data_IF_635402888097
#
_entry.id   IF_635402888097
#
_cell.length_a   1.000
_cell.length_b   1.000
_cell.length_c   1.000
_cell.angle_alpha   90.00
_cell.angle_beta   90.00
_cell.angle_gamma   90.00
#
_symmetry.space_group_name_H-M   'P 1'
#
loop_
_entity.id
_entity.type
_entity.pdbx_description
1 polymer ?
#
# COMPACT_ATOMS: atom_id res chain seq x y z
N UNK A 1 26.42 11.42 9.24
CA UNK A 1 25.17 10.81 10.39
C UNK A 1 23.99 11.28 11.03
N UNK A 2 22.83 11.23 9.98
CA UNK A 2 21.84 11.83 10.60
C UNK A 2 20.63 11.05 11.40
N UNK A 3 20.55 11.24 12.42
CA UNK A 3 19.67 10.40 13.21
C UNK A 3 17.64 10.46 12.99
N UNK A 4 16.97 9.61 13.07
CA UNK A 4 15.92 9.46 13.58
C UNK A 4 14.79 10.61 14.39
N UNK A 5 16.25 10.99 15.38
CA UNK A 5 15.84 12.25 16.09
C UNK A 5 15.87 13.64 15.50
N UNK A 6 16.46 13.44 14.14
CA UNK A 6 16.71 14.88 13.80
C UNK A 6 15.50 14.80 12.50
N UNK A 7 15.00 14.02 12.24
CA UNK A 7 13.38 14.01 11.12
C UNK A 7 12.25 14.28 11.92
N UNK A 8 11.96 14.08 13.25
CA UNK A 8 10.66 14.20 13.97
C UNK A 8 11.38 15.63 14.98
N UNK A 9 12.44 16.06 15.23
CA UNK A 9 13.17 17.34 15.37
C UNK A 9 13.11 18.18 14.18
N UNK A 10 12.80 18.17 12.83
CA UNK A 10 12.60 19.19 11.93
C UNK A 10 10.76 19.47 11.92
N UNK A 11 10.28 18.39 11.82
CA UNK A 11 8.84 18.29 11.60
C UNK A 11 7.96 19.03 10.56
N UNK A 12 7.35 20.29 11.02
CA UNK A 12 6.79 21.61 9.95
C UNK A 12 7.53 22.56 9.54
N UNK A 13 8.77 22.42 10.71
CA UNK A 13 9.95 23.99 10.81
C UNK A 13 10.40 23.99 9.49
N UNK A 14 10.13 25.52 9.50
CA UNK A 14 11.45 25.87 8.23
C UNK A 14 12.37 26.15 8.54
N UNK A 15 13.99 27.10 7.87
CA UNK A 15 14.59 27.33 8.13
C UNK A 15 15.14 28.10 9.38
N UNK A 16 13.89 29.15 10.11
CA UNK A 16 13.84 29.39 11.25
C UNK A 16 13.28 29.07 12.08
N UNK A 17 12.69 27.90 12.05
CA UNK A 17 12.57 27.14 13.23
C UNK A 17 13.37 25.96 13.34
N UNK A 18 13.91 25.00 12.88
CA UNK A 18 14.89 24.22 12.40
C UNK A 18 15.54 24.24 11.27
N UNK A 19 16.84 23.34 11.88
CA UNK A 19 17.99 23.56 11.05
C UNK A 19 18.99 22.06 11.36
N UNK A 20 19.19 21.67 10.27
CA UNK A 20 20.08 20.68 10.21
C UNK A 20 21.35 20.62 10.62
N UNK A 21 22.28 19.74 10.84
CA UNK A 21 23.77 19.67 11.65
C UNK A 21 24.30 20.28 10.43
N UNK A 22 25.46 21.27 10.84
CA UNK A 22 26.63 22.46 10.32
C UNK A 22 27.10 21.15 9.30
N UNK A 23 27.50 20.90 8.72
CA UNK A 23 27.62 20.00 7.61
C UNK A 23 26.49 19.75 6.89
N UNK A 24 25.62 19.59 7.09
CA UNK A 24 23.94 19.40 5.83
C UNK A 24 23.33 20.73 6.11
N UNK A 25 23.62 21.51 6.45
CA UNK A 25 22.69 23.41 6.30
C UNK A 25 22.94 23.59 5.20
N UNK A 26 24.45 23.92 4.08
CA UNK A 26 24.07 24.11 3.23
C UNK A 26 23.66 23.57 1.53
N UNK A 27 23.80 22.53 1.60
CA UNK A 27 23.19 21.86 0.87
C UNK A 27 21.24 21.82 1.35
N UNK A 28 21.04 21.98 2.24
CA UNK A 28 19.77 21.62 2.87
C UNK A 28 19.29 23.14 2.03
N UNK A 29 19.97 24.10 2.71
CA UNK A 29 19.21 25.67 2.12
C UNK A 29 19.18 25.57 0.69
N UNK A 30 20.46 25.43 -0.20
CA UNK A 30 20.26 25.54 -1.64
C UNK A 30 18.82 24.73 -1.83
N UNK A 31 18.36 23.40 -1.77
CA UNK A 31 17.40 22.48 -2.30
C UNK A 31 15.89 23.73 -1.01
N UNK A 32 16.21 24.21 0.00
CA UNK A 32 14.93 25.02 0.08
C UNK A 32 14.66 26.18 -0.55
N UNK A 33 15.39 26.84 -1.21
CA UNK A 33 15.62 27.87 -1.97
C UNK A 33 15.13 27.33 -3.50
N UNK A 34 15.84 26.58 -3.87
CA UNK A 34 15.33 25.81 -5.57
C UNK A 34 13.71 25.51 -5.20
N UNK A 35 13.52 24.87 -4.42
CA UNK A 35 11.72 24.44 -4.18
C UNK A 35 11.26 25.82 -3.86
N UNK A 36 11.06 26.84 -3.59
CA UNK A 36 10.16 27.79 -3.53
C UNK A 36 10.64 28.78 -4.61
N UNK A 37 11.63 29.04 -5.06
CA UNK A 37 11.82 29.97 -6.07
C UNK A 37 10.70 28.97 -7.56
N UNK A 38 11.32 27.68 -7.66
CA UNK A 38 10.07 26.56 -8.62
C UNK A 38 9.11 26.68 -8.49
N UNK A 39 8.27 26.73 -7.05
CA UNK A 39 6.97 26.59 -7.10
C UNK A 39 6.50 27.81 -6.75
N UNK A 40 7.15 28.85 -6.95
CA UNK A 40 6.46 30.32 -6.69
C UNK A 40 6.42 30.42 -5.46
N UNK A 41 6.67 29.82 -4.25
CA UNK A 41 6.49 29.62 -3.07
C UNK A 41 6.78 31.24 -2.34
N UNK A 42 6.12 31.28 -1.56
CA UNK A 42 6.42 32.86 -0.83
C UNK A 42 7.23 32.42 0.24
N UNK A 43 8.50 33.45 1.16
CA UNK A 43 9.33 32.90 1.86
C UNK A 43 9.16 34.31 2.79
N UNK A 44 8.84 34.03 4.07
CA UNK A 44 8.31 34.74 5.05
C UNK A 44 9.70 35.95 5.99
N UNK A 45 9.80 37.06 6.29
CA UNK A 45 11.22 37.45 7.00
C UNK A 45 11.96 36.89 8.18
N UNK A 46 11.11 35.96 8.25
CA UNK A 46 11.77 34.97 9.73
C UNK A 46 12.82 34.21 9.23
N UNK A 47 12.29 33.40 7.97
CA UNK A 47 12.40 32.08 7.03
C UNK A 47 13.63 33.10 6.20
N UNK A 48 13.65 33.79 5.71
CA UNK A 48 14.62 34.58 4.68
C UNK A 48 15.90 35.23 6.06
N UNK A 49 15.36 35.73 6.95
CA UNK A 49 16.55 36.07 7.51
C UNK A 49 17.53 34.97 8.07
N UNK A 50 16.74 33.75 8.77
CA UNK A 50 17.23 32.70 9.22
C UNK A 50 18.94 31.96 7.74
N UNK A 51 18.24 32.09 6.60
CA UNK A 51 18.55 31.69 5.45
C UNK A 51 19.92 32.26 5.05
N UNK A 52 20.08 33.89 4.62
CA UNK A 52 20.80 34.70 4.89
C UNK A 52 21.79 34.61 5.77
N UNK A 53 21.34 34.23 6.92
CA UNK A 53 22.42 34.25 8.24
C UNK A 53 23.32 33.35 8.33
N UNK A 54 22.84 31.55 7.92
CA UNK A 54 23.47 30.32 7.63
C UNK A 54 24.13 29.92 6.74
N UNK A 55 24.00 30.90 5.50
CA UNK A 55 24.58 31.24 3.98
C UNK A 55 26.02 32.09 4.56
N UNK A 56 25.45 33.13 5.35
CA UNK A 56 27.01 34.21 5.72
C UNK A 56 27.56 33.63 6.72
N UNK A 57 27.09 32.77 7.45
CA UNK A 57 28.27 32.16 8.65
C UNK A 57 28.72 30.62 8.42
N UNK A 58 27.89 29.52 8.01
CA UNK A 58 28.30 28.43 8.14
C UNK A 58 28.61 27.82 6.49
N UNK A 59 28.33 28.48 5.17
CA UNK A 59 28.77 28.36 4.18
C UNK A 59 29.32 29.90 2.99
N UNK A 60 29.82 30.06 4.40
CA UNK A 60 30.73 31.74 3.87
C UNK A 60 32.18 31.33 3.00
N UNK A 61 31.85 31.09 1.30
CA UNK A 61 33.33 30.69 0.79
C UNK A 61 32.99 29.72 -0.70
N UNK A 62 31.25 29.18 -0.49
CA UNK A 62 30.32 28.53 -1.47
C UNK A 62 30.31 29.16 -2.31
N UNK A 63 30.52 30.32 -3.20
CA UNK A 63 30.31 30.65 -4.47
C UNK A 63 28.92 29.39 -5.08
N UNK A 64 27.90 29.19 -5.28
CA UNK A 64 27.37 28.85 -6.24
C UNK A 64 27.14 29.61 -7.24
N UNK A 65 27.53 29.06 -8.17
CA UNK A 65 27.11 29.64 -10.02
C UNK A 65 25.66 28.73 -9.98
N UNK A 66 24.44 29.90 -9.88
CA UNK A 66 23.46 28.94 -10.13
C UNK A 66 23.48 28.69 -12.13
N UNK A 67 23.74 27.03 -12.11
CA UNK A 67 24.04 27.21 -13.60
C UNK A 67 22.39 27.31 -14.63
N UNK A 68 22.48 28.49 -14.98
CA UNK A 68 21.64 28.43 -16.09
C UNK A 68 21.04 26.70 -16.93
N UNK A 69 20.60 26.51 -16.08
CA UNK A 69 20.07 24.82 -16.98
C UNK A 69 19.45 25.55 -18.59
N UNK A 70 19.53 25.85 -19.19
CA UNK A 70 18.54 25.54 -20.50
C UNK A 70 18.84 24.02 -20.48
N UNK A 71 17.20 24.48 -20.31
CA UNK A 71 16.11 22.82 -20.92
C UNK A 71 16.72 22.81 -22.56
N UNK A 72 18.27 21.54 -22.50
CA UNK A 72 18.80 21.64 -23.62
C UNK A 72 17.24 20.51 -24.08
N UNK A 73 16.31 20.80 -24.85
CA UNK A 73 15.35 20.15 -25.54
C UNK A 73 16.11 18.64 -26.06
N UNK A 74 15.28 17.59 -25.20
CA UNK A 74 15.62 16.11 -24.98
C UNK A 74 15.68 16.20 -26.73
N UNK A 75 17.02 15.71 -27.46
CA UNK A 75 17.02 15.40 -28.78
C UNK A 75 16.85 14.24 -28.81
N UNK A 76 15.55 14.03 -29.59
CA UNK A 76 15.16 12.15 -29.87
C UNK A 76 16.43 10.91 -29.35
N UNK A 77 16.70 11.01 -28.15
CA UNK A 77 17.87 9.46 -28.20
C UNK A 77 17.41 8.20 -29.84
N UNK A 78 18.23 7.46 -30.26
CA UNK A 78 17.84 6.66 -31.33
C UNK A 78 17.24 5.44 -30.51
N UNK A 79 16.26 4.92 -30.93
CA UNK A 79 15.26 3.84 -30.45
C UNK A 79 16.23 2.84 -29.98
N UNK A 80 16.29 2.46 -28.57
CA UNK A 80 16.90 1.37 -28.16
C UNK A 80 16.33 0.42 -27.99
N UNK A 81 17.35 -0.78 -28.19
CA UNK A 81 17.09 -1.97 -29.20
C UNK A 81 17.26 -2.87 -27.48
N UNK A 82 17.13 -2.26 -26.31
CA UNK A 82 17.78 -3.26 -25.30
C UNK A 82 16.44 -2.90 -23.72
N UNK A 83 15.89 -3.99 -23.27
CA UNK A 83 14.56 -4.25 -22.47
C UNK A 83 13.64 -4.80 -23.16
N UNK A 84 13.51 -5.67 -24.39
CA UNK A 84 12.74 -6.25 -25.10
C UNK A 84 12.20 -7.44 -23.67
N UNK A 85 10.88 -7.18 -23.47
CA UNK A 85 10.20 -7.93 -22.75
C UNK A 85 10.11 -9.34 -23.05
N UNK A 86 10.11 -10.11 -22.99
CA UNK A 86 9.81 -11.63 -24.15
C UNK A 86 8.16 -12.14 -22.86
N UNK A 87 7.16 -11.94 -24.23
CA UNK A 87 5.65 -12.20 -23.75
C UNK A 87 5.72 -13.62 -23.26
N UNK A 88 4.59 -12.89 -22.23
CA UNK A 88 4.82 -14.63 -21.57
C UNK A 88 3.62 -16.03 -22.37
N UNK A 89 3.78 -17.15 -22.39
CA UNK A 89 3.42 -17.97 -23.07
C UNK A 89 1.57 -18.17 -22.96
N UNK A 90 0.66 -18.70 -23.93
CA UNK A 90 -0.22 -18.96 -23.70
C UNK A 90 -0.38 -19.85 -22.75
N UNK A 91 -1.36 -20.22 -22.04
CA UNK A 91 -1.96 -20.91 -20.75
C UNK A 91 -1.46 -20.90 -19.40
N UNK A 92 -1.56 -21.36 -18.22
CA UNK A 92 -1.61 -21.05 -16.79
C UNK A 92 0.28 -21.31 -16.78
N UNK A 93 0.82 -20.16 -16.21
CA UNK A 93 1.92 -19.74 -15.64
C UNK A 93 1.89 -19.44 -14.38
N UNK A 94 3.05 -19.49 -13.21
CA UNK A 94 2.84 -18.87 -12.09
C UNK A 94 4.75 -18.59 -12.02
N UNK A 95 4.55 -17.44 -11.39
CA UNK A 95 6.08 -17.04 -11.14
C UNK A 95 6.20 -16.29 -9.65
N UNK A 96 6.94 -17.24 -8.63
CA UNK A 96 6.77 -17.26 -7.41
C UNK A 96 8.64 -17.54 -7.13
N UNK A 97 9.17 -17.29 -6.34
CA UNK A 97 10.41 -16.97 -5.68
C UNK A 97 9.97 -17.69 -4.33
N UNK A 98 11.55 -17.82 -3.54
CA UNK A 98 10.99 -18.66 -1.95
C UNK A 98 10.53 -17.36 -0.92
N UNK A 99 11.43 -15.69 -1.46
CA UNK A 99 10.51 -14.60 -1.13
C UNK A 99 10.23 -13.34 -2.03
N UNK A 100 9.48 -12.33 -1.56
CA UNK A 100 9.10 -10.96 -3.07
C UNK A 100 10.31 -11.26 -3.47
N UNK A 101 11.59 -10.91 -3.15
CA UNK A 101 12.89 -10.41 -3.82
C UNK A 101 13.22 -11.49 -4.76
N UNK A 102 13.01 -12.71 -4.61
CA UNK A 102 13.43 -13.70 -5.77
C UNK A 102 12.08 -13.67 -6.55
N UNK A 103 10.59 -13.04 -5.84
CA UNK A 103 9.45 -13.10 -7.02
C UNK A 103 9.67 -11.84 -8.23
N UNK A 104 10.43 -10.60 -7.72
CA UNK A 104 10.63 -9.73 -8.13
C UNK A 104 12.08 -9.75 -9.57
N UNK A 105 12.86 -11.09 -9.16
CA UNK A 105 14.25 -11.30 -10.17
C UNK A 105 13.32 -12.14 -10.49
N UNK A 106 12.51 -12.79 -10.87
CA UNK A 106 11.92 -14.02 -11.55
C UNK A 106 11.36 -13.44 -12.48
N UNK A 107 10.37 -12.15 -12.20
CA UNK A 107 9.44 -11.56 -13.14
C UNK A 107 10.85 -10.77 -13.84
N UNK A 108 11.40 -9.97 -13.52
CA UNK A 108 12.48 -8.91 -14.00
C UNK A 108 13.44 -10.02 -15.13
N UNK A 109 13.56 -11.10 -14.96
CA UNK A 109 13.79 -12.21 -16.11
C UNK A 109 13.41 -12.46 -17.53
N UNK A 110 12.09 -11.70 -17.65
CA UNK A 110 11.83 -11.51 -18.85
C UNK A 110 12.11 -10.22 -19.46
N UNK A 111 13.06 -9.67 -18.68
CA UNK A 111 14.11 -8.13 -19.69
C UNK A 111 15.33 -9.22 -19.70
N UNK A 112 15.68 -8.48 -21.05
CA UNK A 112 17.16 -8.98 -21.44
C UNK A 112 17.95 -7.88 -21.36
N UNK A 113 19.04 -7.84 -20.54
CA UNK A 113 20.15 -7.53 -20.72
C UNK A 113 20.24 -5.48 -20.62
N UNK A 114 20.91 -4.59 -20.40
CA UNK A 114 20.75 -3.36 -20.81
C UNK A 114 19.39 -2.21 -20.90
N UNK A 115 18.99 -2.20 -19.54
CA UNK A 115 17.85 -1.89 -19.43
C UNK A 115 18.00 -0.52 -19.30
N UNK A 116 17.28 0.47 -19.24
CA UNK A 116 17.17 1.92 -19.59
C UNK A 116 16.99 2.47 -18.08
N UNK A 117 16.04 1.61 -17.13
CA UNK A 117 15.83 2.12 -15.36
C UNK A 117 15.66 0.97 -15.05
N UNK A 118 15.82 0.82 -13.94
CA UNK A 118 15.88 -0.10 -12.71
C UNK A 118 15.11 0.83 -11.63
N UNK A 119 13.53 0.42 -11.44
CA UNK A 119 13.59 1.20 -10.11
C UNK A 119 13.73 0.29 -9.02
N UNK A 120 13.88 1.10 -7.43
CA UNK A 120 14.13 0.23 -6.40
C UNK A 120 13.29 0.58 -5.61
N UNK A 121 12.22 -0.13 -4.89
CA UNK A 121 11.56 -0.09 -3.78
C UNK A 121 11.60 -1.00 -2.08
N UNK A 122 11.27 -0.67 -1.47
CA UNK A 122 11.63 -1.39 -0.19
C UNK A 122 10.24 -2.62 0.30
N UNK A 123 10.42 -3.46 -0.15
CA UNK A 123 9.58 -4.63 -0.14
C UNK A 123 8.67 -4.54 1.26
N UNK A 124 9.22 -4.10 1.94
CA UNK A 124 8.34 -4.27 3.50
C UNK A 124 7.10 -3.04 3.61
N UNK A 125 7.44 -1.90 2.41
CA UNK A 125 6.54 -1.03 2.82
C UNK A 125 5.80 -0.15 1.39
N UNK A 126 4.44 -0.50 1.29
CA UNK A 126 4.16 -0.13 -0.49
C UNK A 126 3.75 1.30 -0.95
N UNK A 127 3.66 2.30 -0.26
CA UNK A 127 3.05 3.43 -0.98
C UNK A 127 4.31 3.74 -2.33
N UNK A 128 5.45 3.90 -2.00
CA UNK A 128 6.27 4.73 -2.53
C UNK A 128 6.24 4.23 -3.91
N UNK A 129 6.49 2.39 -3.83
CA UNK A 129 5.90 1.52 -5.19
C UNK A 129 4.82 1.60 -6.08
N UNK A 130 3.78 1.76 -5.63
CA UNK A 130 2.55 2.24 -6.46
C UNK A 130 2.87 2.98 -7.32
N UNK A 131 3.31 3.96 -7.44
CA UNK A 131 3.66 4.89 -8.08
C UNK A 131 5.10 4.36 -9.35
N UNK A 132 5.89 3.93 -8.67
CA UNK A 132 7.02 3.19 -9.09
C UNK A 132 6.71 2.52 -10.68
N UNK A 133 5.63 0.97 -10.13
CA UNK A 133 5.57 0.54 -11.39
C UNK A 133 5.45 0.94 -12.72
N UNK A 134 4.18 1.45 -12.62
CA UNK A 134 3.90 2.21 -14.02
C UNK A 134 4.87 3.68 -13.99
N UNK A 135 5.14 3.99 -13.22
CA UNK A 135 7.14 4.36 -13.92
C UNK A 135 7.98 3.94 -14.65
N UNK A 136 8.43 2.65 -14.34
CA UNK A 136 9.08 2.03 -14.67
C UNK A 136 9.07 1.40 -15.52
N UNK A 137 7.53 0.98 -16.02
CA UNK A 137 7.44 0.72 -17.21
C UNK A 137 7.00 1.59 -18.23
N UNK A 138 6.84 3.03 -17.98
CA UNK A 138 6.86 4.04 -19.13
C UNK A 138 7.91 4.39 -19.40
N UNK A 139 9.40 4.24 -18.73
CA UNK A 139 10.54 3.86 -19.20
C UNK A 139 11.30 2.99 -19.81
N UNK A 140 10.19 1.98 -20.14
CA UNK A 140 10.57 0.22 -20.61
C UNK A 140 12.12 -0.47 -19.64
N UNK A 141 11.73 0.21 -18.23
CA UNK A 141 12.61 -0.25 -17.00
C UNK A 141 11.63 -1.50 -15.85
N UNK A 142 12.71 -2.18 -15.23
CA UNK A 142 11.93 -2.94 -14.28
C UNK A 142 11.73 -2.42 -12.92
N UNK A 143 11.36 -3.16 -11.82
CA UNK A 143 11.13 -3.03 -10.17
C UNK A 143 11.82 -4.07 -10.01
N UNK A 144 12.68 -3.67 -8.94
CA UNK A 144 13.17 -4.72 -7.91
C UNK A 144 12.92 -4.15 -6.65
N UNK A 145 12.81 -4.87 -5.50
CA UNK A 145 12.46 -4.54 -4.30
C UNK A 145 14.10 -5.12 -3.46
N UNK A 146 14.38 -4.08 -2.28
CA UNK A 146 15.23 -4.38 -1.77
C UNK A 146 15.06 -4.59 -0.25
N UNK A 147 15.53 -4.14 1.17
CA UNK A 147 15.55 -4.24 2.35
C UNK A 147 16.03 -2.73 2.81
N UNK A 148 15.10 -2.17 3.90
CA UNK A 148 15.61 -1.16 4.61
C UNK A 148 17.44 -0.95 4.57
N UNK A 149 18.00 -1.88 5.00
CA UNK A 149 19.26 -2.11 5.61
C UNK A 149 20.76 -2.81 4.59
N UNK A 150 19.65 -3.39 3.91
CA UNK A 150 20.71 -4.16 2.90
C UNK A 150 19.69 -5.06 1.20
N UNK A 151 20.42 -4.83 0.56
CA UNK A 151 20.45 -5.25 -1.04
C UNK A 151 20.33 -6.93 -0.86
N UNK A 152 19.01 -7.67 -0.80
CA UNK A 152 19.60 -9.08 -0.98
C UNK A 152 19.99 -9.64 -1.84
N UNK A 153 21.11 -10.72 -1.74
CA UNK A 153 22.03 -11.18 -3.05
C UNK A 153 21.83 -11.63 -4.33
N UNK A 154 20.22 -12.03 -3.95
CA UNK A 154 19.67 -12.32 -5.31
C UNK A 154 19.00 -11.27 -6.54
N UNK A 155 18.82 -10.29 -5.59
CA UNK A 155 18.87 -8.80 -6.57
C UNK A 155 19.67 -8.23 -6.55
N UNK A 156 21.08 -7.97 -6.05
CA UNK A 156 22.38 -7.97 -6.40
C UNK A 156 23.33 -8.50 -7.92
N UNK A 157 22.80 -9.81 -7.78
CA UNK A 157 23.11 -11.07 -8.80
C UNK A 157 22.28 -10.35 -10.49
N UNK A 158 20.88 -9.74 -10.00
CA UNK A 158 19.81 -9.54 -11.11
C UNK A 158 20.35 -7.97 -11.36
N UNK A 159 20.54 -6.83 -10.62
CA UNK A 159 21.16 -5.96 -10.97
C UNK A 159 22.26 -6.02 -12.06
N UNK A 160 23.32 -7.09 -11.53
CA UNK A 160 24.44 -7.23 -12.64
C UNK A 160 24.35 -7.66 -13.98
N UNK A 161 22.99 -8.36 -14.08
CA UNK A 161 22.42 -9.35 -15.01
C UNK A 161 21.97 -8.30 -16.11
N UNK A 162 21.03 -7.47 -15.10
CA UNK A 162 19.88 -6.73 -16.22
C UNK A 162 21.01 -5.29 -16.57
N UNK A 163 22.33 -5.16 -16.13
CA UNK A 163 23.02 -3.49 -16.14
C UNK A 163 22.66 -2.46 -16.76
N UNK A 164 21.54 -1.80 -15.74
CA UNK A 164 20.97 -0.92 -16.00
C UNK A 164 21.46 0.63 -16.10
N UNK A 165 21.18 1.12 -17.10
CA UNK A 165 21.63 2.63 -17.38
C UNK A 165 21.42 3.60 -15.84
N UNK A 166 19.80 3.66 -15.22
CA UNK A 166 20.39 4.32 -14.74
C UNK A 166 19.75 3.55 -13.29
N UNK A 167 19.43 3.95 -11.92
CA UNK A 167 18.85 3.41 -10.65
C UNK A 167 18.28 4.36 -10.12
N UNK A 168 16.50 4.02 -10.01
CA UNK A 168 15.85 5.18 -9.09
C UNK A 168 15.22 4.53 -7.86
N UNK A 169 16.23 4.90 -6.70
CA UNK A 169 15.57 4.57 -5.75
C UNK A 169 14.49 5.39 -4.69
N UNK A 170 13.37 4.67 -4.52
CA UNK A 170 12.12 5.26 -4.29
C UNK A 170 11.69 5.33 -3.04
N UNK A 171 11.78 6.66 -2.51
CA UNK A 171 11.66 6.18 -1.04
C UNK A 171 12.81 7.04 -0.02
N UNK A 172 12.60 8.30 0.96
CA UNK A 172 13.74 8.64 1.87
C UNK A 172 14.18 7.84 2.23
N UNK A 173 15.64 8.39 2.79
CA UNK A 173 17.02 7.36 3.66
C UNK A 173 15.89 7.08 4.53
N UNK A 174 14.76 7.05 5.48
CA UNK A 174 14.60 5.96 6.51
C UNK A 174 13.79 4.90 5.68
N UNK A 175 12.89 4.89 4.71
CA UNK A 175 12.81 3.76 3.64
C UNK A 175 13.59 2.94 3.26
N UNK A 176 15.12 3.95 2.38
CA UNK A 176 16.15 3.12 2.02
C UNK A 176 17.21 3.57 2.15
N UNK A 177 17.71 3.04 3.09
CA UNK A 177 18.96 4.02 4.17
C UNK A 177 19.85 4.59 2.97
N UNK A 178 21.01 5.32 3.46
CA UNK A 178 22.13 5.19 2.53
C UNK A 178 23.46 4.61 2.47
N UNK A 179 23.20 3.35 3.33
CA UNK A 179 24.04 2.24 2.71
C UNK A 179 23.75 1.74 1.78
N UNK A 180 22.39 1.02 1.98
CA UNK A 180 21.99 0.66 0.42
C UNK A 180 21.72 1.18 -0.82
N UNK A 181 21.50 2.80 -0.86
CA UNK A 181 21.71 3.49 -1.50
C UNK A 181 23.33 3.55 -2.63
N UNK A 182 24.22 3.35 -1.14
CA UNK A 182 25.84 3.28 -1.67
C UNK A 182 26.19 2.30 -2.39
N UNK A 183 25.40 1.42 -1.98
CA UNK A 183 25.47 -0.77 -2.27
C UNK A 183 24.95 -0.25 -4.22
N UNK A 184 23.35 0.26 -3.94
CA UNK A 184 23.16 -0.04 -5.42
C UNK A 184 23.62 1.45 -6.03
N UNK A 185 24.55 1.77 -6.10
CA UNK A 185 25.41 2.61 -6.96
C UNK A 185 26.41 2.60 -8.06
N UNK A 186 26.93 0.91 -7.41
CA UNK A 186 27.87 0.13 -8.05
C UNK A 186 27.11 -0.54 -9.22
N UNK A 187 26.06 -0.47 -9.31
CA UNK A 187 25.07 -1.58 -10.24
C UNK A 187 24.98 -0.61 -11.47
N UNK A 188 24.75 0.47 -11.71
CA UNK A 188 24.49 1.74 -12.75
C UNK A 188 25.23 3.03 -12.68
N UNK A 189 26.23 3.70 -13.73
CA UNK A 189 26.67 4.65 -14.12
C UNK A 189 25.33 5.70 -13.73
N UNK A 190 24.38 5.60 -13.57
CA UNK A 190 23.40 7.29 -12.65
C UNK A 190 22.56 6.31 -11.77
N UNK A 191 22.79 7.11 -10.50
CA UNK A 191 21.34 6.79 -9.73
C UNK A 191 21.15 7.99 -8.96
N UNK A 192 19.76 8.01 -8.49
CA UNK A 192 18.79 9.22 -7.87
C UNK A 192 17.83 8.50 -6.48
N UNK A 193 17.81 9.45 -6.30
CA UNK A 193 16.73 9.06 -4.84
C UNK A 193 15.21 10.15 -5.48
N UNK A 194 14.06 9.30 -5.22
CA UNK A 194 12.82 10.23 -5.90
C UNK A 194 11.94 9.69 -4.23
N UNK A 195 12.10 11.06 -3.45
CA UNK A 195 11.41 11.02 -1.92
C UNK A 195 10.87 12.29 -2.04
N UNK A 196 10.15 12.45 -1.21
CA UNK A 196 9.08 13.64 -0.92
C UNK A 196 9.43 13.69 0.85
N UNK A 197 8.40 14.60 1.40
CA UNK A 197 7.82 14.58 2.72
C UNK A 197 7.28 13.59 3.34
N UNK A 198 5.99 12.90 2.01
CA UNK A 198 5.37 11.97 2.36
C UNK A 198 5.08 11.04 1.27
N UNK A 199 4.34 10.23 1.11
CA UNK A 199 4.01 9.21 -0.06
C UNK A 199 3.32 9.73 -1.34
N UNK A 200 2.60 10.74 -0.83
CA UNK A 200 1.99 11.79 -2.36
C UNK A 200 2.93 12.29 -2.96
N UNK A 201 3.79 12.97 -2.08
CA UNK A 201 5.25 13.87 -2.61
C UNK A 201 5.97 13.08 -3.21
N UNK A 202 6.51 11.85 -2.76
CA UNK A 202 6.82 10.73 -3.75
C UNK A 202 6.49 10.35 -4.82
N UNK A 203 4.89 9.85 -5.04
CA UNK A 203 4.58 9.96 -5.75
C UNK A 203 4.37 10.64 -6.81
N UNK A 204 4.41 12.15 -6.10
CA UNK A 204 4.23 13.31 -7.79
C UNK A 204 5.58 13.47 -8.60
N UNK A 205 6.87 13.39 -7.48
CA UNK A 205 8.04 13.33 -7.75
C UNK A 205 8.50 12.15 -8.60
N UNK A 206 8.21 11.43 -8.52
CA UNK A 206 8.27 9.97 -9.12
C UNK A 206 7.57 10.16 -10.83
N UNK A 207 6.19 10.73 -10.32
CA UNK A 207 5.90 11.08 -12.13
C UNK A 207 6.30 12.03 -12.78
N UNK A 208 6.38 13.35 -12.33
CA UNK A 208 7.12 14.33 -12.60
C UNK A 208 8.40 13.71 -13.28
N UNK A 209 9.19 13.38 -12.83
CA UNK A 209 10.48 12.86 -13.65
C UNK A 209 9.93 11.61 -14.73
N UNK A 210 9.40 10.87 -14.25
CA UNK A 210 8.98 9.94 -15.28
C UNK A 210 8.31 10.34 -16.80
N UNK A 211 7.61 11.16 -16.34
CA UNK A 211 6.34 11.56 -17.51
C UNK A 211 6.58 12.80 -17.67
N UNK A 212 6.63 13.51 -19.15
CA UNK A 212 6.62 14.42 -19.58
C UNK A 212 5.43 15.57 -19.77
N UNK A 213 4.82 14.41 -20.49
CA UNK A 213 3.11 14.36 -20.76
C UNK A 213 2.45 13.40 -20.38
N UNK A 214 1.14 13.04 -20.06
CA UNK A 214 0.08 12.26 -20.27
C UNK A 214 -1.18 12.28 -20.27
N UNK A 215 -1.86 12.53 -21.49
CA UNK A 215 -3.21 12.56 -21.69
C UNK A 215 -4.42 12.03 -20.19
N UNK A 216 -3.81 10.98 -19.88
CA UNK A 216 -4.80 10.23 -19.08
C UNK A 216 -3.44 10.26 -17.84
N UNK A 217 -4.66 10.62 -16.79
CA UNK A 217 -3.94 10.27 -14.83
C UNK A 217 -4.79 9.33 -14.65
N UNK A 218 -4.54 8.18 -13.32
CA UNK A 218 -4.90 7.20 -12.75
C UNK A 218 -5.00 7.72 -11.40
N UNK A 219 -6.00 7.86 -10.90
CA UNK A 219 -5.92 8.47 -9.57
C UNK A 219 -6.73 6.96 -8.43
N UNK A 220 -5.66 7.11 -7.23
CA UNK A 220 -5.74 6.42 -6.26
C UNK A 220 -5.23 7.07 -5.04
N UNK A 221 -6.11 6.32 -3.89
CA UNK A 221 -5.64 6.88 -2.58
C UNK A 221 -3.91 6.16 -2.03
N UNK A 222 -3.68 6.75 -1.57
CA UNK A 222 -2.43 6.28 -0.38
C UNK A 222 -2.30 5.68 0.26
N UNK A 223 -3.75 5.47 0.79
CA UNK A 223 -3.78 4.74 2.31
C UNK A 223 -3.99 3.33 2.60
N UNK A 224 -4.12 3.15 1.22
CA UNK A 224 -3.95 1.52 1.34
C UNK A 224 -3.89 1.30 -0.72
N UNK A 225 -3.32 -0.45 -0.82
CA UNK A 225 -2.68 -0.65 -2.14
C UNK A 225 -3.95 -1.34 -2.93
N UNK A 226 -4.65 -2.16 -2.99
CA UNK A 226 -5.33 -2.91 -3.80
C UNK A 226 -6.02 -2.31 -4.96
N UNK A 227 -6.87 -0.78 -5.01
CA UNK A 227 -6.85 0.13 -5.93
C UNK A 227 -6.09 0.39 -6.82
N UNK A 228 -5.04 0.91 -6.41
CA UNK A 228 -3.56 1.36 -7.05
C UNK A 228 -3.14 0.16 -7.94
N UNK A 229 -2.61 -1.00 -7.18
CA UNK A 229 -2.57 -2.49 -7.68
C UNK A 229 -3.23 -2.81 -8.92
N UNK A 230 -4.57 -3.07 -8.78
CA UNK A 230 -5.19 -3.19 -9.96
C UNK A 230 -5.44 -1.75 -10.99
N UNK A 231 -4.94 -0.66 -10.98
CA UNK A 231 -4.41 0.28 -11.85
C UNK A 231 -3.33 0.61 -12.64
N UNK A 232 -2.41 -0.78 -11.67
CA UNK A 232 -1.02 -0.43 -12.29
C UNK A 232 -1.34 -1.06 -13.60
N UNK A 233 -1.61 -2.45 -14.11
CA UNK A 233 -1.76 -2.86 -15.28
C UNK A 233 -2.51 -1.54 -16.42
N UNK A 234 -3.59 -1.44 -16.00
CA UNK A 234 -4.38 -0.47 -16.55
C UNK A 234 -3.71 1.12 -17.14
N UNK A 235 -3.10 1.55 -16.39
CA UNK A 235 -2.51 2.66 -16.56
C UNK A 235 -0.92 2.47 -17.57
N UNK A 236 -0.17 1.20 -17.31
CA UNK A 236 0.71 1.34 -18.41
C UNK A 236 0.18 0.94 -19.93
N UNK A 237 -0.96 0.33 -19.41
CA UNK A 237 -1.63 -0.31 -21.10
C UNK A 237 -1.95 1.08 -21.95
N UNK A 238 -1.83 2.56 -21.07
CA UNK A 238 -2.35 3.30 -22.34
C UNK A 238 -1.17 4.56 -21.39
N UNK A 239 0.14 4.25 -20.90
CA UNK A 239 1.39 4.80 -21.04
C UNK A 239 0.86 6.20 -20.23
N UNK A 240 0.07 5.97 -18.50
CA UNK A 240 -0.14 6.86 -17.85
C UNK A 240 0.15 6.55 -16.43
N UNK A 241 -0.09 7.38 -15.81
CA UNK A 241 1.14 7.55 -14.39
C UNK A 241 -0.34 7.19 -13.63
N UNK A 242 0.14 6.34 -12.37
CA UNK A 242 -0.92 6.13 -11.14
C UNK A 242 0.20 7.40 -9.96
N UNK A 243 -1.40 8.29 -9.65
CA UNK A 243 -1.15 9.28 -8.89
C UNK A 243 -1.72 9.33 -7.53
N UNK A 244 -0.88 8.99 -6.54
CA UNK A 244 -1.25 9.00 -5.02
C UNK A 244 -1.83 9.83 -4.57
N UNK A 245 -3.30 9.79 -3.86
CA UNK A 245 -3.71 11.42 -3.33
C UNK A 245 -4.30 10.48 -1.61
N UNK A 246 -4.43 11.54 -1.00
CA UNK A 246 -4.82 11.81 0.26
C UNK A 246 -6.16 11.24 0.22
N UNK A 247 -6.71 10.35 0.08
CA UNK A 247 -7.94 9.90 -0.58
C UNK A 247 -8.95 10.25 0.35
N UNK A 248 -9.38 10.44 1.43
CA UNK A 248 -10.20 11.20 2.92
C UNK A 248 -10.00 12.57 2.74
N UNK A 249 -9.44 13.34 1.83
CA UNK A 249 -9.17 14.63 2.03
C UNK A 249 -10.73 15.33 1.13
N UNK A 250 -11.12 16.35 1.91
CA UNK A 250 -11.64 17.21 1.08
C UNK A 250 -12.37 17.74 -0.35
N UNK A 251 -11.06 17.52 -0.81
CA UNK A 251 -10.64 18.18 -2.38
C UNK A 251 -9.26 18.01 -2.08
N UNK A 252 -8.89 17.93 -3.66
CA UNK A 252 -7.73 17.50 -4.12
C UNK A 252 -6.68 18.67 -4.06
N UNK A 253 -5.18 18.16 -3.41
CA UNK A 253 -4.20 19.03 -2.88
C UNK A 253 -3.86 19.77 -4.03
N UNK A 254 -3.27 20.98 -4.10
CA UNK A 254 -2.96 22.37 -4.84
C UNK A 254 -1.77 21.58 -6.07
N UNK A 255 -0.48 20.71 -5.75
CA UNK A 255 0.49 20.11 -5.68
C UNK A 255 0.08 19.13 -6.68
N UNK A 256 -0.68 18.66 -6.18
CA UNK A 256 -0.96 17.51 -7.06
C UNK A 256 -2.20 18.09 -8.15
N UNK A 257 -2.82 18.89 -8.58
CA UNK A 257 -3.76 19.82 -9.30
C UNK A 257 -2.49 20.57 -10.07
N UNK A 258 -1.56 21.24 -9.64
CA UNK A 258 -0.51 21.32 -10.50
C UNK A 258 0.25 20.83 -11.49
N UNK A 259 0.69 18.81 -10.96
CA UNK A 259 0.95 18.11 -12.03
C UNK A 259 0.29 17.77 -12.95
N UNK A 260 -0.99 17.67 -12.49
CA UNK A 260 -1.94 16.87 -13.62
C UNK A 260 -2.28 18.19 -14.63
N UNK A 261 -2.32 19.36 -14.43
CA UNK A 261 -2.06 20.81 -14.96
C UNK A 261 -0.26 20.83 -16.56
N UNK A 262 0.79 20.41 -15.29
CA UNK A 262 1.71 20.11 -15.95
C UNK A 262 2.27 19.15 -16.99
N UNK A 263 1.57 18.08 -16.63
CA UNK A 263 1.27 16.46 -17.66
C UNK A 263 0.55 17.41 -18.66
N UNK A 264 -0.16 18.21 -19.20
CA UNK A 264 -1.86 18.14 -19.59
C UNK A 264 -2.28 16.85 -19.96
N UNK A 265 -2.77 16.75 -18.81
CA UNK A 265 -3.88 15.71 -18.78
C UNK A 265 -4.84 16.27 -18.72
N UNK A 266 -5.72 15.57 -20.05
CA UNK A 266 -7.15 16.01 -20.30
C UNK A 266 -7.88 14.63 -19.76
N UNK A 267 -7.74 13.82 -19.33
CA UNK A 267 -8.46 12.83 -18.71
C UNK A 267 -7.96 12.49 -16.96
N UNK A 268 -8.85 11.78 -16.03
CA UNK A 268 -8.60 11.63 -15.12
C UNK A 268 -9.58 10.02 -14.96
N UNK A 269 -8.77 8.92 -14.37
CA UNK A 269 -9.12 7.43 -13.87
C UNK A 269 -9.43 7.15 -12.61
N UNK A 270 -10.38 7.54 -12.02
CA UNK A 270 -10.26 7.22 -9.97
C UNK A 270 -10.38 5.99 -9.59
N UNK A 271 -9.33 5.56 -9.15
CA UNK A 271 -9.64 3.87 -8.87
C UNK A 271 -9.91 3.65 -7.19
N UNK A 272 -10.64 3.28 -7.06
CA UNK A 272 -11.71 3.24 -6.19
C UNK A 272 -12.99 4.06 -5.73
N UNK A 273 -13.78 3.61 -4.66
CA UNK A 273 -15.17 3.98 -4.32
C UNK A 273 -14.96 5.54 -3.68
N UNK A 274 -16.46 6.12 -3.13
CA UNK A 274 -15.99 7.48 -3.13
C UNK A 274 -15.28 7.62 -1.51
N UNK A 275 -15.84 6.45 -0.47
CA UNK A 275 -15.00 5.83 0.59
C UNK A 275 -13.58 6.15 0.62
N UNK A 276 -12.70 5.71 0.02
CA UNK A 276 -11.55 5.77 -0.32
C UNK A 276 -10.88 6.64 -1.33
N UNK A 277 -11.41 6.97 -1.98
CA UNK A 277 -11.08 8.90 -2.84
C UNK A 277 -12.68 9.79 -2.89
N UNK A 278 -12.68 10.46 -2.31
CA UNK A 278 -13.94 11.05 -1.49
C UNK A 278 -14.10 12.08 -3.36
N UNK A 279 -15.60 12.24 -2.92
CA UNK A 279 -16.05 12.93 -4.34
C UNK A 279 -15.84 14.69 -3.83
N UNK A 280 -15.16 15.11 -2.79
CA UNK A 280 -14.51 16.61 -3.16
C UNK A 280 -13.22 16.12 -4.51
N UNK A 281 -12.45 14.93 -3.70
CA UNK A 281 -11.48 14.87 -4.86
C UNK A 281 -11.85 15.15 -6.77
N UNK A 282 -12.94 13.94 -6.88
CA UNK A 282 -13.49 13.93 -7.86
C UNK A 282 -14.17 15.07 -8.16
N UNK A 283 -14.80 15.62 -7.91
CA UNK A 283 -15.27 17.20 -7.73
C UNK A 283 -13.85 18.14 -8.08
N UNK A 284 -12.64 18.60 -7.80
CA UNK A 284 -11.59 19.32 -8.14
C UNK A 284 -11.43 18.84 -9.02
N UNK A 285 -11.17 17.32 -9.68
CA UNK A 285 -10.46 16.90 -10.93
C UNK A 285 -11.61 17.38 -12.08
N UNK A 286 -13.10 17.30 -12.26
CA UNK A 286 -14.14 17.66 -12.54
C UNK A 286 -14.23 18.97 -13.03
N UNK A 287 -13.52 19.94 -12.13
CA UNK A 287 -13.48 21.38 -12.14
C UNK A 287 -12.45 21.98 -12.74
N UNK A 288 -11.32 21.00 -13.06
CA UNK A 288 -10.00 21.08 -13.71
C UNK A 288 -9.72 20.52 -15.09
N UNK A 289 -10.55 19.53 -15.09
CA UNK A 289 -10.45 18.08 -16.46
C UNK A 289 -12.05 18.43 -17.34
N UNK A 290 -12.89 18.77 -16.33
CA UNK A 290 -14.61 18.72 -17.37
C UNK A 290 -15.45 17.16 -16.75
N UNK A 291 -16.71 17.52 -16.57
CA UNK A 291 -17.68 16.27 -16.25
C UNK A 291 -17.12 14.59 -17.05
N UNK A 292 -17.18 15.29 -18.16
CA UNK A 292 -17.26 14.05 -19.44
C UNK A 292 -15.72 13.53 -19.42
N UNK A 293 -14.82 14.04 -18.88
CA UNK A 293 -13.66 13.52 -18.93
C UNK A 293 -12.88 13.12 -17.70
N UNK A 294 -13.78 12.70 -16.63
CA UNK A 294 -13.26 12.40 -14.99
C UNK A 294 -14.15 10.71 -15.18
N UNK A 295 -13.80 9.52 -15.09
CA UNK A 295 -14.38 8.31 -14.76
C UNK A 295 -13.74 7.79 -13.29
N UNK A 296 -14.94 7.40 -12.75
CA UNK A 296 -14.47 6.57 -10.98
C UNK A 296 -14.71 5.43 -11.83
N UNK A 297 -14.10 4.02 -11.49
CA UNK A 297 -13.74 2.56 -11.62
C UNK A 297 -14.26 1.90 -10.09
N UNK A 298 -15.01 1.90 -9.03
CA UNK A 298 -15.07 1.54 -8.37
C UNK A 298 -16.37 -0.10 -7.92
N UNK A 299 -16.16 -0.98 -7.27
CA UNK A 299 -17.03 -1.39 -6.75
C UNK A 299 -17.30 -1.71 -5.15
N UNK A 300 -18.51 -2.56 -4.48
CA UNK A 300 -18.86 -2.59 -3.40
C UNK A 300 -17.06 -3.06 -2.20
N UNK A 301 -16.61 -4.00 -2.97
CA UNK A 301 -14.97 -4.21 -2.43
C UNK A 301 -14.12 -4.12 -3.29
N UNK A 302 -12.65 -4.40 -2.90
CA UNK A 302 -11.63 -4.28 -3.48
C UNK A 302 -11.38 -5.37 -5.13
N UNK A 303 -12.26 -6.49 -5.06
CA UNK A 303 -12.34 -7.13 -6.04
C UNK A 303 -13.31 -6.77 -7.12
N UNK A 304 -14.20 -6.28 -6.72
CA UNK A 304 -15.32 -5.41 -7.69
C UNK A 304 -14.60 -4.01 -8.44
N UNK A 305 -13.74 -3.61 -7.27
CA UNK A 305 -12.92 -2.34 -8.17
C UNK A 305 -11.66 -2.74 -8.64
N UNK A 306 -11.13 -4.10 -9.00
CA UNK A 306 -10.48 -4.54 -9.34
C UNK A 306 -11.05 -5.01 -10.97
N UNK A 307 -12.19 -5.42 -10.69
CA UNK A 307 -12.92 -5.65 -12.19
C UNK A 307 -13.22 -4.80 -13.10
N UNK A 308 -13.70 -3.46 -12.09
CA UNK A 308 -14.43 -2.00 -12.86
C UNK A 308 -13.60 -1.79 -13.60
N UNK A 309 -11.86 -1.51 -12.87
CA UNK A 309 -11.07 -1.20 -13.41
C UNK A 309 -10.80 -1.77 -15.19
N UNK A 310 -9.99 -3.07 -14.91
CA UNK A 310 -9.90 -3.91 -15.57
C UNK A 310 -10.52 -4.19 -17.07
N UNK A 311 -12.02 -3.89 -16.62
CA UNK A 311 -12.76 -3.93 -17.81
C UNK A 311 -13.11 -2.98 -18.35
N UNK A 312 -12.99 -1.32 -17.71
CA UNK A 312 -12.46 -0.23 -18.43
C UNK A 312 -11.79 -0.58 -19.37
N UNK A 313 -10.24 -0.83 -19.46
CA UNK A 313 -9.24 -0.48 -19.88
C UNK A 313 -8.59 -1.69 -20.94
N UNK A 314 -9.47 -3.34 -20.61
CA UNK A 314 -9.31 -3.72 -21.39
C UNK A 314 -10.28 -5.10 -22.14
N UNK A 315 -10.04 -5.39 -23.50
CA UNK A 315 -10.97 -6.26 -23.98
C UNK A 315 -10.79 -7.81 -23.72
N UNK A 316 -11.94 -8.71 -24.81
CA UNK A 316 -12.12 -10.09 -24.45
C UNK A 316 -10.32 -10.29 -25.17
N UNK A 317 -10.18 -11.72 -24.59
CA UNK A 317 -8.48 -12.51 -25.03
C UNK A 317 -7.13 -11.90 -24.20
N UNK A 318 -7.18 -10.45 -23.53
CA UNK A 318 -6.36 -10.48 -23.22
C UNK A 318 -5.66 -10.70 -21.91
N UNK A 319 -4.00 -11.11 -22.12
CA UNK A 319 -3.76 -12.02 -21.04
C UNK A 319 -3.60 -11.42 -19.50
N UNK A 320 -3.89 -12.00 -18.89
CA UNK A 320 -4.07 -11.49 -17.11
C UNK A 320 -3.08 -11.91 -16.24
N UNK A 321 -2.25 -11.01 -15.74
CA UNK A 321 -1.84 -11.17 -14.47
C UNK A 321 -3.03 -11.75 -13.26
N UNK A 322 -2.61 -12.74 -11.93
CA UNK A 322 -3.34 -12.15 -10.97
C UNK A 322 -2.56 -12.39 -9.68
N UNK A 323 -2.91 -11.88 -9.09
CA UNK A 323 -2.05 -11.28 -7.70
C UNK A 323 -3.09 -11.71 -6.47
N UNK A 324 -2.49 -12.12 -5.06
CA UNK A 324 -3.39 -12.05 -3.88
C UNK A 324 -3.50 -10.88 -3.75
N UNK A 325 -4.84 -10.37 -3.40
CA UNK A 325 -5.39 -8.99 -3.08
C UNK A 325 -5.17 -8.46 -1.33
N UNK A 326 -4.55 -9.52 -0.52
CA UNK A 326 -4.07 -9.65 1.11
C UNK A 326 -2.94 -9.50 1.12
N UNK A 327 -2.12 -9.38 0.15
CA UNK A 327 -0.57 -8.74 0.29
C UNK A 327 -0.07 -7.99 -0.93
N UNK A 328 1.08 -7.46 -1.03
CA UNK A 328 1.05 -6.57 -2.07
C UNK A 328 2.49 -7.11 -2.77
N UNK A 329 3.59 -7.69 -2.46
CA UNK A 329 5.10 -7.42 -2.30
C UNK A 329 5.24 -8.17 -3.69
N UNK A 330 4.49 -9.45 -4.21
CA UNK A 330 4.59 -10.02 -5.61
C UNK A 330 4.02 -9.83 -6.68
N UNK A 331 2.42 -8.59 -6.14
CA UNK A 331 2.15 -7.78 -6.91
C UNK A 331 2.80 -6.59 -7.75
N UNK A 332 3.30 -5.74 -6.55
CA UNK A 332 3.91 -5.04 -7.40
C UNK A 332 4.96 -4.93 -8.63
N UNK A 333 6.00 -5.87 -8.04
CA UNK A 333 6.65 -6.14 -9.62
C UNK A 333 5.84 -6.81 -10.62
N UNK A 334 5.18 -7.79 -10.10
CA UNK A 334 3.99 -8.24 -11.44
C UNK A 334 3.37 -6.80 -11.64
N UNK A 335 2.96 -6.19 -11.24
CA UNK A 335 2.01 -5.14 -11.68
C UNK A 335 3.27 -4.63 -13.07
N UNK A 336 4.75 -4.31 -12.96
CA UNK A 336 5.36 -3.09 -13.36
C UNK A 336 5.57 -4.07 -15.22
N UNK A 337 5.58 -5.35 -15.05
CA UNK A 337 5.65 -6.32 -15.72
C UNK A 337 4.50 -6.67 -16.68
N UNK A 338 2.91 -6.41 -16.21
CA UNK A 338 1.74 -6.34 -16.32
C UNK A 338 1.31 -5.19 -17.31
N UNK A 339 1.63 -3.84 -16.54
CA UNK A 339 1.93 -2.56 -17.07
C UNK A 339 2.43 -2.48 -18.63
N UNK A 340 3.79 -3.01 -18.42
CA UNK A 340 4.75 -2.90 -19.62
C UNK A 340 3.72 -4.03 -20.66
N UNK A 341 3.57 -5.02 -20.48
CA UNK A 341 3.05 -6.31 -21.59
C UNK A 341 1.62 -6.14 -21.62
N UNK A 342 0.89 -5.03 -21.49
CA UNK A 342 -0.87 -4.51 -22.04
C UNK A 342 -1.19 -5.57 -21.42
N UNK A 343 -0.83 -6.35 -20.15
CA UNK A 343 -1.69 -7.27 -19.27
C UNK A 343 -2.66 -6.52 -18.54
N UNK A 344 -3.88 -7.26 -18.32
CA UNK A 344 -4.64 -6.68 -16.83
C UNK A 344 -4.33 -7.44 -16.00
N UNK A 345 -4.26 -6.92 -14.36
CA UNK A 345 -3.96 -7.03 -13.62
C UNK A 345 -5.31 -7.36 -12.30
N UNK A 346 -5.78 -8.55 -12.41
CA UNK A 346 -6.67 -8.77 -11.46
C UNK A 346 -5.97 -9.26 -9.85
N UNK A 347 -6.75 -9.02 -8.89
CA UNK A 347 -5.82 -9.25 -7.38
C UNK A 347 -7.27 -10.84 -7.19
N UNK A 348 -6.93 -11.59 -6.41
CA UNK A 348 -7.81 -12.68 -5.99
C UNK A 348 -7.57 -12.72 -4.48
N UNK A 349 -8.60 -13.93 -3.78
CA UNK A 349 -7.98 -14.53 -2.42
C UNK A 349 -7.63 -15.64 -2.48
N UNK A 350 -6.62 -15.89 -1.58
CA UNK A 350 -5.67 -17.03 -1.39
C UNK A 350 -6.53 -18.24 -2.14
N UNK A 351 -7.12 -18.86 -1.34
CA UNK A 351 -7.95 -20.15 -1.84
C UNK A 351 -9.22 -20.86 -2.41
N UNK A 352 -9.66 -19.24 -3.19
CA UNK A 352 -10.47 -18.96 -4.17
C UNK A 352 -10.44 -17.80 -5.03
N UNK A 353 -11.12 -17.68 -6.26
CA UNK A 353 -11.45 -16.85 -6.70
C UNK A 353 -12.59 -15.77 -6.22
N UNK A 354 -12.74 -14.67 -6.18
CA UNK A 354 -13.79 -13.92 -5.57
C UNK A 354 -14.91 -14.01 -6.97
N UNK A 355 -16.41 -14.09 -6.66
CA UNK A 355 -17.24 -14.13 -7.69
C UNK A 355 -17.25 -13.29 -8.86
N UNK A 356 -17.01 -11.65 -9.00
CA UNK A 356 -16.98 -11.11 -9.82
C UNK A 356 -15.57 -11.12 -10.65
N UNK A 357 -14.34 -11.44 -10.13
CA UNK A 357 -13.09 -11.81 -10.56
C UNK A 357 -13.27 -12.81 -11.56
N UNK A 358 -14.23 -14.14 -11.21
CA UNK A 358 -14.13 -15.31 -11.63
C UNK A 358 -14.87 -15.11 -13.35
N UNK A 359 -16.44 -14.64 -12.93
CA UNK A 359 -17.44 -13.88 -13.92
C UNK A 359 -16.76 -13.32 -14.79
N UNK A 360 -16.16 -12.42 -14.45
CA UNK A 360 -15.32 -11.36 -15.41
C UNK A 360 -13.80 -11.94 -16.21
N UNK A 361 -13.39 -13.11 -15.98
CA UNK A 361 -12.28 -13.73 -16.28
C UNK A 361 -13.11 -14.93 -17.26
N UNK A 362 -14.20 -15.62 -16.91
CA UNK A 362 -14.81 -16.44 -17.68
C UNK A 362 -15.57 -15.94 -19.11
N UNK A 363 -16.11 -14.37 -18.87
CA UNK A 363 -16.55 -13.53 -19.66
C UNK A 363 -15.57 -13.32 -20.87
N UNK A 364 -14.21 -12.71 -20.14
CA UNK A 364 -13.31 -12.10 -21.07
C UNK A 364 -12.38 -13.43 -21.91
N UNK A 365 -12.32 -14.81 -21.36
CA UNK A 365 -11.67 -15.47 -21.78
C UNK A 365 -10.15 -15.05 -22.26
N UNK A 366 -9.15 -15.18 -21.20
CA UNK A 366 -8.13 -14.41 -21.27
C UNK A 366 -7.08 -15.30 -22.51
N UNK A 367 -6.42 -14.82 -23.36
CA UNK A 367 -5.63 -15.95 -23.96
C UNK A 367 -4.21 -17.00 -22.91
N UNK A 368 -4.29 -16.16 -21.57
CA UNK A 368 -2.68 -16.57 -21.08
C UNK A 368 -3.83 -15.85 -19.48
N UNK A 369 -2.64 -16.86 -18.40
CA UNK A 369 -2.81 -16.21 -17.04
C UNK A 369 -1.45 -16.57 -16.21
N UNK A 370 -0.51 -15.23 -15.91
CA UNK A 370 0.04 -15.36 -14.97
C UNK A 370 -0.09 -15.09 -13.67
N UNK A 371 0.35 -16.22 -12.16
CA UNK A 371 -0.01 -16.22 -10.88
C UNK A 371 0.94 -15.75 -10.70
N UNK A 372 1.19 -14.79 -9.89
CA UNK A 372 2.16 -13.81 -9.12
C UNK A 372 2.28 -14.44 -7.19
N UNK A 373 3.30 -14.87 -7.10
CA UNK A 373 3.38 -15.75 -5.67
C UNK A 373 2.87 -17.28 -5.63
N UNK A 374 3.51 -17.72 -4.77
CA UNK A 374 3.82 -18.78 -4.63
C UNK A 374 2.31 -19.79 -4.05
N UNK A 375 1.87 -21.00 -4.18
CA UNK A 375 0.86 -21.68 -3.79
C UNK A 375 0.04 -21.47 -2.29
N UNK A 376 1.35 -20.53 -1.25
CA UNK A 376 0.50 -20.15 -0.07
C UNK A 376 0.29 -18.66 -0.43
N UNK A 377 0.47 -18.14 -1.76
CA UNK A 377 -0.01 -16.96 -1.96
C UNK A 377 -1.49 -17.01 -2.87
N UNK A 378 -1.69 -17.90 -3.86
CA UNK A 378 -2.57 -18.29 -4.93
C UNK A 378 -2.24 -19.78 -4.88
N UNK A 379 -3.48 -20.41 -3.97
CA UNK A 379 -3.47 -21.89 -4.11
C UNK A 379 -3.49 -22.47 -5.41
N UNK A 380 -3.91 -23.69 -5.68
CA UNK A 380 -4.24 -24.88 -6.62
C UNK A 380 -5.95 -24.55 -7.02
N UNK A 381 -6.71 -23.93 -6.16
CA UNK A 381 -7.57 -23.55 -6.25
C UNK A 381 -7.65 -22.39 -7.48
N UNK A 382 -7.15 -21.39 -6.96
CA UNK A 382 -6.90 -19.87 -7.68
C UNK A 382 -6.51 -20.61 -9.41
N UNK A 383 -5.66 -21.36 -9.30
CA UNK A 383 -5.25 -21.70 -10.58
C UNK A 383 -6.06 -22.04 -11.40
N UNK A 384 -6.72 -23.24 -10.72
CA UNK A 384 -7.91 -23.40 -11.47
C UNK A 384 -9.00 -23.05 -11.43
N UNK A 385 -9.20 -21.68 -11.61
CA UNK A 385 -10.54 -20.68 -11.50
C UNK A 385 -11.45 -21.26 -10.46
N UNK A 386 -11.44 -21.70 -9.70
CA UNK A 386 -12.46 -22.02 -8.69
C UNK A 386 -13.02 -20.84 -7.69
N UNK A 387 -14.18 -20.57 -8.40
CA UNK A 387 -14.96 -19.44 -7.26
C UNK A 387 -15.21 -19.72 -5.98
N UNK A 388 -14.94 -18.67 -5.23
CA UNK A 388 -15.23 -18.40 -4.12
C UNK A 388 -16.63 -19.30 -3.56
N UNK A 389 -16.66 -19.70 -2.72
CA UNK A 389 -18.43 -19.84 -2.46
C UNK A 389 -19.03 -18.44 -1.93
N UNK A 390 -20.24 -18.58 -2.74
CA UNK A 390 -21.07 -17.71 -2.67
C UNK A 390 -21.16 -17.57 -0.92
N UNK A 391 -21.10 -16.18 -0.18
CA UNK A 391 -21.54 -15.93 0.82
C UNK A 391 -22.33 -16.42 1.42
N UNK A 392 -22.39 -17.30 2.39
CA UNK A 392 -23.58 -17.40 2.44
C UNK A 392 -24.42 -16.65 3.30
N UNK A 393 -25.90 -16.63 2.98
CA UNK A 393 -26.70 -15.22 3.72
C UNK A 393 -26.39 -15.90 5.28
N UNK A 394 -25.95 -14.68 5.72
CA UNK A 394 -25.83 -14.54 7.09
C UNK A 394 -26.68 -15.49 7.39
N UNK A 395 -26.35 -16.59 8.78
CA UNK A 395 -27.58 -17.85 9.11
C UNK A 395 -28.63 -16.82 9.94
N UNK A 396 -29.86 -16.45 9.46
CA UNK A 396 -30.91 -15.48 10.13
C UNK A 396 -30.57 -16.54 11.90
N UNK A 397 -29.63 -16.43 12.59
CA UNK A 397 -30.05 -16.71 13.67
C UNK A 397 -31.52 -16.03 14.29
N UNK A 398 -32.58 -16.78 14.37
CA UNK A 398 -33.49 -16.39 14.72
C UNK A 398 -33.28 -15.44 15.85
N UNK A 399 -33.96 -14.19 16.13
CA UNK A 399 -33.42 -12.57 17.06
C UNK A 399 -33.81 -13.37 18.65
N UNK A 400 -32.81 -13.59 19.04
CA UNK A 400 -32.27 -14.31 20.42
C UNK A 400 -33.73 -14.12 21.14
N UNK A 401 -34.50 -14.94 21.63
CA UNK A 401 -35.83 -15.26 22.12
C UNK A 401 -35.83 -14.12 23.16
N UNK A 402 -36.28 -13.16 22.98
CA UNK A 402 -36.10 -11.81 24.47
C UNK A 402 -36.35 -12.59 26.02
N UNK A 403 -35.38 -12.99 26.43
CA UNK A 403 -34.94 -13.04 27.16
C UNK A 403 -35.87 -12.03 28.21
N UNK A 404 -36.66 -11.99 29.66
CA UNK A 404 -37.42 -10.81 29.55
C UNK A 404 -35.81 -10.56 30.54
N UNK A 405 -36.06 -9.18 30.70
CA UNK A 405 -34.30 -8.30 31.07
C UNK A 405 -33.68 -8.88 32.27
N UNK A 406 -32.64 -8.84 32.28
CA UNK A 406 -31.70 -9.30 33.60
C UNK A 406 -32.58 -8.47 34.37
N UNK A 407 -32.90 -9.59 35.39
CA UNK A 407 -33.35 -9.12 36.92
C UNK A 407 -31.76 -8.81 37.24
N UNK A 408 -31.45 -8.02 37.51
CA UNK A 408 -30.43 -6.98 38.40
C UNK A 408 -29.87 -7.87 39.49
N UNK A 409 -28.87 -8.93 39.48
CA UNK A 409 -28.71 -9.81 41.02
C UNK A 409 -28.37 -8.92 41.86
N UNK A 410 -29.02 -8.81 43.24
CA UNK A 410 -28.00 -7.94 43.80
C UNK A 410 -26.37 -8.82 44.62
N UNK A 411 -25.44 -8.00 44.60
CA UNK A 411 -24.36 -8.34 44.81
C UNK A 411 -24.17 -9.48 46.02
N UNK A 412 -23.90 -10.74 46.61
CA UNK A 412 -23.49 -11.21 47.32
C UNK A 412 -23.03 -10.50 48.64
N UNK A 413 -23.81 -10.56 50.01
CA UNK A 413 -22.96 -9.92 51.03
C UNK A 413 -21.55 -10.78 51.74
N UNK A 414 -20.58 -10.04 51.86
CA UNK A 414 -19.52 -10.60 51.93
C UNK A 414 -19.56 -11.74 53.14
N UNK A 415 -20.08 -13.59 52.77
CA UNK A 415 -20.03 -14.35 53.73
C UNK A 415 -19.06 -15.11 54.26
N UNK A 416 -18.97 -15.81 55.21
CA UNK A 416 -18.11 -16.22 55.63
C UNK A 416 -17.40 -17.60 55.13
N UNK A 417 -15.54 -17.75 55.24
CA UNK A 417 -15.15 -18.94 54.61
C UNK A 417 -16.03 -19.84 54.87
N UNK A 418 -15.48 -21.22 53.79
CA UNK A 418 -15.95 -22.12 53.00
C UNK A 418 -15.73 -22.95 54.64
N UNK A 419 -16.48 -23.66 54.87
CA UNK A 419 -17.52 -24.33 56.60
C UNK A 419 -17.91 -25.63 56.02
N UNK A 420 -17.66 -26.74 56.51
CA UNK A 420 -18.32 -28.12 56.03
C UNK A 420 -19.64 -28.21 57.64
N UNK A 421 -20.22 -26.94 58.52
CA UNK A 421 -20.19 -26.81 59.20
C UNK A 421 -21.53 -26.18 58.81
N UNK A 422 -22.31 -26.15 57.89
CA UNK A 422 -23.37 -25.56 57.71
C UNK A 422 -24.40 -26.70 56.82
N UNK A 423 -25.52 -26.37 57.67
CA UNK A 423 -26.35 -27.35 57.07
C UNK A 423 -27.64 -26.83 56.77
N UNK A 424 -28.76 -27.52 55.87
CA UNK A 424 -29.98 -27.10 55.27
C UNK A 424 -30.47 -26.13 56.61
N UNK A 425 -30.76 -26.57 57.77
CA UNK A 425 -31.38 -25.58 58.49
C UNK A 425 -30.88 -24.16 59.07
N UNK A 426 -30.01 -24.15 58.21
CA UNK A 426 -29.10 -22.45 58.57
C UNK A 426 -29.71 -21.76 57.26
N UNK A 427 -30.47 -22.08 56.45
CA UNK A 427 -30.92 -21.46 55.46
C UNK A 427 -32.65 -21.05 55.72
N UNK A 428 -33.15 -20.29 55.67
CA UNK A 428 -34.71 -19.72 55.54
C UNK A 428 -35.36 -20.42 54.70
N UNK A 429 -34.25 -20.54 53.05
CA UNK A 429 -35.37 -20.90 51.94
C UNK A 429 -34.07 -22.33 51.28
N UNK A 430 -34.98 -22.75 50.06
CA UNK A 430 -33.73 -23.25 49.06
C UNK A 430 -33.24 -22.71 48.72
N UNK A 431 -33.88 -21.04 48.07
CA UNK A 431 -32.83 -20.60 47.23
C UNK A 431 -31.80 -20.15 47.56
N UNK A 432 -31.63 -19.81 49.03
CA UNK A 432 -30.59 -19.21 49.99
C UNK A 432 -29.65 -20.68 49.98
N UNK A 433 -30.09 -21.20 50.14
CA UNK A 433 -29.07 -22.81 50.04
C UNK A 433 -28.19 -23.37 48.96
N UNK A 434 -29.21 -22.95 47.84
CA UNK A 434 -28.35 -22.71 46.50
C UNK A 434 -27.76 -21.97 46.13
N UNK A 435 -27.96 -20.75 46.21
CA UNK A 435 -27.21 -19.76 46.11
C UNK A 435 -25.74 -19.92 46.82
N UNK A 436 -26.03 -20.24 47.75
CA UNK A 436 -24.24 -20.70 48.55
C UNK A 436 -23.39 -21.79 48.30
N UNK A 437 -24.20 -22.87 47.93
CA UNK A 437 -23.87 -23.93 47.46
C UNK A 437 -23.15 -23.88 46.21
N UNK A 438 -23.60 -23.62 44.97
CA UNK A 438 -23.12 -22.98 43.74
C UNK A 438 -22.12 -22.05 43.85
N UNK A 439 -21.99 -20.71 44.66
CA UNK A 439 -20.82 -20.69 44.74
C UNK A 439 -19.61 -21.19 45.42
N UNK A 440 -19.77 -21.82 46.43
CA UNK A 440 -18.29 -22.75 46.74
C UNK A 440 -18.04 -23.94 45.67
N UNK A 441 -18.90 -24.49 45.24
CA UNK A 441 -18.92 -25.33 44.05
C UNK A 441 -17.77 -25.10 42.61
N UNK A 442 -18.61 -23.42 42.10
CA UNK A 442 -17.90 -23.00 41.04
C UNK A 442 -16.41 -22.67 41.86
N UNK A 443 -16.57 -22.58 43.03
CA UNK A 443 -14.99 -21.66 43.58
C UNK A 443 -14.23 -23.11 43.72
N UNK A 444 -14.54 -24.55 43.13
CA UNK A 444 -13.63 -25.49 42.93
C UNK A 444 -13.68 -26.49 44.55
N UNK A 445 -14.43 -25.98 45.51
CA UNK A 445 -14.93 -26.66 46.96
C UNK A 445 -15.78 -27.68 46.57
N UNK A 446 -16.52 -27.55 45.87
CA UNK A 446 -17.65 -28.83 45.50
C UNK A 446 -18.71 -28.61 46.91
N UNK A 447 -19.17 -29.94 47.05
CA UNK A 447 -20.55 -30.01 47.47
C UNK A 447 -20.10 -30.01 49.55
N UNK A 448 -19.04 -28.91 49.94
CA UNK A 448 -18.17 -29.22 51.08
C UNK A 448 -19.03 -28.90 52.25
N UNK A 449 -19.93 -28.61 52.64
CA UNK A 449 -21.28 -29.01 53.53
C UNK A 449 -22.47 -29.99 53.32
N UNK A 450 -22.45 -30.83 52.02
CA UNK A 450 -22.85 -31.68 52.02
C UNK A 450 -24.33 -31.65 51.75
N UNK A 451 -24.94 -30.45 50.98
CA UNK A 451 -26.35 -30.17 51.42
C UNK A 451 -27.06 -30.36 50.13
N UNK A 452 -26.28 -31.45 48.97
CA UNK A 452 -26.82 -31.62 47.93
C UNK A 452 -26.95 -33.12 48.10
N UNK A 453 -27.55 -34.26 49.27
CA UNK A 453 -27.31 -35.42 49.43
C UNK A 453 -27.64 -36.30 48.57
N UNK A 454 -28.47 -36.06 47.09
CA UNK A 454 -28.59 -37.00 46.03
C UNK A 454 -27.75 -36.79 45.04
N UNK A 455 -26.89 -35.47 44.78
CA UNK A 455 -25.78 -35.17 44.13
C UNK A 455 -26.39 -34.72 42.44
N UNK A 456 -27.80 -34.37 42.82
CA UNK A 456 -28.48 -33.98 40.95
C UNK A 456 -27.93 -32.72 41.20
N UNK A 457 -26.93 -31.50 42.33
CA UNK A 457 -27.07 -29.98 41.78
C UNK A 457 -27.56 -29.20 42.46
N UNK A 458 -28.84 -29.91 43.17
CA UNK A 458 -29.36 -28.56 43.89
C UNK A 458 -29.67 -29.25 45.46
N UNK A 459 -29.27 -27.99 46.11
CA UNK A 459 -29.39 -27.67 47.41
C UNK A 459 -30.19 -28.31 48.46
N UNK A 460 -30.46 -28.61 48.99
CA UNK A 460 -31.57 -28.66 50.59
C UNK A 460 -33.20 -28.70 49.78
N UNK A 461 -33.29 -29.32 49.15
CA UNK A 461 -34.79 -29.48 48.18
C UNK A 461 -35.90 -29.38 49.08
N UNK A 462 -35.68 -29.59 50.50
CA UNK A 462 -37.18 -29.89 51.52
C UNK A 462 -37.14 -28.67 51.55
N UNK A 463 -36.16 -27.76 51.71
CA UNK A 463 -36.68 -26.41 52.34
C UNK A 463 -37.91 -26.03 51.11
N UNK A 464 -38.49 -24.31 52.20
CA UNK A 464 -39.47 -24.24 51.56
C UNK A 464 -39.43 -23.04 50.08
#
# INVERSE_FOLDING_TARGET
MVLSASNQAKSAHDPSGWLPSAAAQCDYLRDWVIVKTRWGLSVDSAEKNAIIRVLDSTCAGASTRIPESRISAVTPTPPVTGGVLTRFPSGVHRVAGADRYETAVKLSRSFSPGVPVVYVAVGLNFPDALSAGPAAAAQNGALLLVRHDRVPEVVAAELQRLKPRRIVVTGSEGVISNAVYKQLAQYAPEIRRDAGADRYETSRIIIERAFSSSPTVFIATGQNFPDALSAAGAAGAVSAPVMLVRGEASQLDAATATLIGRLGASSARIAGSAAVVSRGIEQSLVAQLGSGNVQRHAGSDRYETSVAINKAAFGPGTPVFIATGTSFADALAGGTIAAQSGHALYISRQECVPIPISTQLTASKPSGRVLLGSTGALSANVEALRACAAPQPPVVTPPPVVKPPPVTTPQPPAGPAPSSKVNCSDFATQRAAQSWFEYYRNAGYGDIAGLDRDKDGIACETLP
#
